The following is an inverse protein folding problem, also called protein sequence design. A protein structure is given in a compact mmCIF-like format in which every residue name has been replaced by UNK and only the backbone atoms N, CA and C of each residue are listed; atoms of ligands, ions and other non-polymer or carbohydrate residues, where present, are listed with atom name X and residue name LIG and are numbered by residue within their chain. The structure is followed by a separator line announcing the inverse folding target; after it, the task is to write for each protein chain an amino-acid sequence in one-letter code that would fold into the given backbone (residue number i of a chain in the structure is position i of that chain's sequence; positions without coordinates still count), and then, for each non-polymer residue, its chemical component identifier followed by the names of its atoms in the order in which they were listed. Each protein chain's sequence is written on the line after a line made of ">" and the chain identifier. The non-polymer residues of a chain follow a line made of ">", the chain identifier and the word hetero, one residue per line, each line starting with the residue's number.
data_IF_531140181579
#
_entry.id   IF_531140181579
#
_cell.length_a   1.000
_cell.length_b   1.000
_cell.length_c   1.000
_cell.angle_alpha   90.00
_cell.angle_beta   90.00
_cell.angle_gamma   90.00
#
_symmetry.space_group_name_H-M   'P 1'
#
loop_
_entity.id
_entity.type
_entity.pdbx_description
1 polymer ?
#
# COMPACT_ATOMS: atom_id res chain seq x y z
N UNK A 1 9.94 -5.30 24.47
CA UNK A 1 9.26 -4.14 24.51
C UNK A 1 9.33 -3.50 23.04
N UNK A 2 9.13 -4.15 21.54
CA UNK A 2 8.19 -4.89 20.90
C UNK A 2 8.88 -5.89 20.23
N UNK A 3 8.73 -7.21 20.62
CA UNK A 3 8.74 -8.43 19.96
C UNK A 3 7.57 -8.34 18.39
N UNK A 4 8.71 -8.35 17.34
CA UNK A 4 7.95 -8.62 16.22
C UNK A 4 8.54 -8.73 15.04
N UNK A 5 9.78 -9.87 15.02
CA UNK A 5 10.49 -10.01 13.94
C UNK A 5 9.49 -10.90 13.44
N UNK A 6 8.98 -10.44 12.13
CA UNK A 6 9.02 -10.70 10.78
C UNK A 6 9.75 -11.77 10.26
N UNK A 7 9.20 -13.49 10.34
CA UNK A 7 9.33 -14.45 9.97
C UNK A 7 10.07 -14.42 8.49
N UNK A 8 11.68 -14.65 8.35
CA UNK A 8 12.65 -14.68 6.95
C UNK A 8 11.94 -15.61 5.74
N UNK A 9 11.00 -14.65 5.19
CA UNK A 9 11.64 -14.79 3.79
C UNK A 9 12.54 -13.75 3.21
N UNK A 10 12.52 -14.09 2.09
CA UNK A 10 14.34 -13.29 1.26
C UNK A 10 13.83 -11.87 1.41
N UNK A 11 14.76 -11.18 2.14
CA UNK A 11 14.07 -9.47 1.91
C UNK A 11 14.11 -8.87 0.83
N UNK A 12 14.64 -9.63 0.15
CA UNK A 12 14.76 -8.80 -1.45
C UNK A 12 13.46 -8.94 -1.90
N UNK A 13 13.19 -9.96 -2.10
CA UNK A 13 11.79 -9.93 -3.46
C UNK A 13 10.10 -9.46 -2.40
N UNK A 14 10.17 -9.48 -0.96
CA UNK A 14 9.38 -8.53 -0.23
C UNK A 14 9.33 -7.36 0.12
N UNK A 15 10.55 -6.48 -0.33
CA UNK A 15 10.53 -5.26 -0.63
C UNK A 15 10.10 -4.78 -2.03
N UNK A 16 10.61 -5.83 -2.99
CA UNK A 16 10.30 -5.60 -4.43
C UNK A 16 8.75 -5.73 -4.75
N UNK A 17 7.89 -6.75 -4.19
CA UNK A 17 6.62 -6.73 -4.25
C UNK A 17 6.12 -5.58 -3.61
N UNK A 18 6.52 -5.00 -2.52
CA UNK A 18 5.96 -4.43 -1.84
C UNK A 18 6.07 -3.05 -2.69
N UNK A 19 6.94 -2.67 -3.27
CA UNK A 19 6.98 -1.32 -4.07
C UNK A 19 6.17 -1.36 -5.14
N UNK A 20 5.86 -2.57 -5.86
CA UNK A 20 5.39 -3.07 -7.42
C UNK A 20 3.94 -2.36 -6.56
N UNK A 21 3.66 -2.88 -5.22
CA UNK A 21 2.14 -2.41 -4.98
C UNK A 21 2.21 -1.41 -4.65
N UNK A 22 2.67 -0.86 -4.32
CA UNK A 22 2.58 0.70 -3.94
C UNK A 22 2.74 1.81 -5.14
N UNK A 23 3.74 1.76 -6.08
CA UNK A 23 3.57 2.23 -7.43
C UNK A 23 1.96 1.74 -8.21
N UNK A 24 1.85 0.27 -8.15
CA UNK A 24 0.27 -0.14 -8.49
C UNK A 24 -0.54 0.74 -8.12
N UNK A 25 -0.86 0.73 -6.44
CA UNK A 25 -2.06 1.38 -6.33
C UNK A 25 -1.85 3.06 -6.27
N UNK A 26 -0.57 3.64 -6.41
CA UNK A 26 -0.41 5.01 -6.73
C UNK A 26 -1.01 5.68 -7.96
N UNK A 27 -0.39 4.94 -9.14
CA UNK A 27 -0.66 5.00 -10.17
C UNK A 27 -2.30 5.00 -10.52
N UNK A 28 -2.59 3.79 -9.97
CA UNK A 28 -4.17 3.50 -10.50
C UNK A 28 -5.45 4.90 -9.38
N UNK A 29 -4.72 5.57 -8.63
CA UNK A 29 -5.24 6.56 -7.36
C UNK A 29 -4.89 7.80 -8.89
N UNK A 30 -3.76 7.99 -9.47
CA UNK A 30 -3.77 9.18 -10.34
C UNK A 30 -4.74 9.05 -11.53
N UNK A 31 -4.78 7.82 -12.07
CA UNK A 31 -5.67 7.52 -13.06
C UNK A 31 -7.72 7.41 -12.50
N UNK A 32 -7.70 7.30 -11.20
CA UNK A 32 -8.66 7.65 -10.46
C UNK A 32 -8.99 9.21 -11.08
N UNK A 33 -7.94 10.29 -9.99
CA UNK A 33 -7.80 11.67 -10.31
C UNK A 33 -8.04 11.63 -11.11
N UNK A 34 -7.24 11.33 -12.47
CA UNK A 34 -7.18 12.12 -13.81
C UNK A 34 -9.01 12.17 -14.31
N UNK A 35 -9.32 10.76 -14.13
CA UNK A 35 -10.86 10.37 -14.72
C UNK A 35 -12.11 10.96 -14.30
N UNK A 36 -11.97 11.08 -12.43
CA UNK A 36 -13.16 11.64 -11.86
C UNK A 36 -13.15 12.94 -11.39
N UNK A 37 -11.71 13.73 -11.60
CA UNK A 37 -11.49 15.17 -11.56
C UNK A 37 -11.05 15.73 -10.07
N UNK A 38 -11.10 16.58 -9.31
CA UNK A 38 -10.66 16.67 -7.85
C UNK A 38 -11.53 15.92 -6.85
N UNK A 39 -10.62 14.75 -6.61
CA UNK A 39 -11.45 14.00 -5.78
C UNK A 39 -10.97 14.44 -3.75
N UNK A 40 -12.12 14.66 -3.24
CA UNK A 40 -11.76 14.84 -1.64
C UNK A 40 -10.93 13.64 -1.48
N UNK A 41 -10.08 14.22 -0.31
CA UNK A 41 -9.00 13.32 0.21
C UNK A 41 -9.99 12.42 0.94
N UNK A 42 -11.33 12.40 1.21
CA UNK A 42 -12.13 11.30 1.87
C UNK A 42 -11.60 10.31 0.49
N UNK A 43 -12.62 10.68 -0.75
CA UNK A 43 -12.57 10.04 -2.12
C UNK A 43 -11.20 8.90 -1.91
N UNK A 44 -10.37 9.53 -2.27
CA UNK A 44 -9.07 9.21 -2.21
C UNK A 44 -9.00 7.73 -1.12
N UNK A 45 -8.71 7.99 -0.38
CA UNK A 45 -8.78 7.21 1.23
C UNK A 45 -9.45 6.14 0.92
N UNK A 46 -10.92 5.90 0.48
CA UNK A 46 -12.09 5.06 0.11
C UNK A 46 -11.25 4.25 -0.83
N UNK A 47 -11.25 4.83 -2.47
CA UNK A 47 -10.60 4.57 -3.33
C UNK A 47 -9.11 3.48 -2.50
N UNK A 48 -8.18 3.85 -1.91
CA UNK A 48 -7.21 3.41 -1.95
C UNK A 48 -7.44 1.70 -0.74
N UNK A 49 -8.52 1.94 0.01
CA UNK A 49 -9.06 1.01 0.57
C UNK A 49 -9.65 -0.09 -0.33
N UNK A 50 -10.70 0.24 -1.41
CA UNK A 50 -11.21 -0.75 -1.47
C UNK A 50 -10.13 -1.43 -3.08
N UNK A 51 -9.31 -0.53 -3.42
CA UNK A 51 -8.42 -1.24 -4.01
C UNK A 51 -7.58 -2.30 -3.47
N UNK A 52 -7.31 -2.18 -2.33
CA UNK A 52 -6.52 -2.75 -1.51
C UNK A 52 -7.13 -3.98 -1.13
N UNK A 53 -8.49 -3.85 -0.62
CA UNK A 53 -9.16 -5.39 -0.67
C UNK A 53 -9.24 -5.90 -1.93
N UNK A 54 -9.22 -5.16 -3.19
CA UNK A 54 -9.65 -5.83 -4.51
C UNK A 54 -8.25 -6.42 -4.70
N UNK A 55 -7.24 -6.06 -4.71
CA UNK A 55 -5.76 -6.77 -4.85
C UNK A 55 -5.92 -7.74 -4.12
N UNK A 56 -6.11 -8.00 -2.50
CA UNK A 56 -6.07 -8.74 -1.92
C UNK A 56 -6.88 -9.73 -2.00
N UNK A 57 -7.92 -10.11 -2.48
CA UNK A 57 -9.07 -10.70 -3.29
C UNK A 57 -8.59 -11.42 -4.54
N UNK A 58 -8.34 -10.56 -5.24
CA UNK A 58 -7.31 -11.16 -6.53
C UNK A 58 -5.88 -12.00 -6.41
N UNK A 59 -5.09 -12.21 -4.72
CA UNK A 59 -4.18 -12.91 -4.43
C UNK A 59 -3.03 -12.56 -5.59
N UNK A 60 -3.27 -11.58 -6.29
CA UNK A 60 -1.66 -11.00 -6.70
C UNK A 60 -0.86 -10.89 -5.99
N UNK A 61 -0.39 -10.89 -4.78
CA UNK A 61 0.67 -10.47 -3.89
C UNK A 61 1.14 -11.82 -3.49
N UNK A 62 2.28 -11.96 -3.08
CA UNK A 62 2.72 -12.99 -2.35
C UNK A 62 1.51 -13.34 -0.74
N UNK A 63 2.46 -13.77 -0.48
CA UNK A 63 1.35 -14.01 1.25
C UNK A 63 2.21 -13.19 2.23
N UNK A 64 3.30 -12.92 1.53
CA UNK A 64 4.52 -11.86 2.76
C UNK A 64 3.62 -9.98 2.82
N UNK A 65 3.63 -10.06 1.49
CA UNK A 65 2.79 -8.53 1.13
C UNK A 65 1.41 -8.53 1.73
N UNK A 66 1.01 -9.69 1.36
CA UNK A 66 -0.91 -10.15 2.00
C UNK A 66 -1.15 -9.20 3.19
N UNK A 67 -0.14 -9.65 4.25
CA UNK A 67 0.21 -9.26 5.29
C UNK A 67 -0.07 -7.39 5.64
N UNK A 68 1.41 -6.95 4.75
CA UNK A 68 0.90 -5.77 4.58
C UNK A 68 -0.18 -5.39 4.09
N UNK A 69 -0.99 -5.85 2.93
CA UNK A 69 -2.36 -5.10 2.68
C UNK A 69 -3.24 -5.18 3.50
N UNK A 70 -2.86 -6.32 4.54
CA UNK A 70 -4.04 -6.36 5.34
C UNK A 70 -3.68 -5.62 6.32
N UNK A 71 -2.68 -5.52 6.85
CA UNK A 71 -2.34 -4.02 8.12
C UNK A 71 -2.78 -2.83 7.28
N UNK A 72 -2.55 -2.16 6.24
CA UNK A 72 -2.70 -1.63 5.33
C UNK A 72 -4.62 -0.92 5.53
N UNK A 73 -5.17 -2.22 5.14
CA UNK A 73 -6.44 -1.94 4.91
C UNK A 73 -7.10 -1.96 6.37
N UNK A 74 -6.49 -2.12 7.63
CA UNK A 74 -7.17 -2.07 9.25
C UNK A 74 -6.62 -0.52 9.65
N UNK A 75 -5.57 -0.08 8.95
CA UNK A 75 -4.98 1.25 9.51
C UNK A 75 -6.05 2.13 8.83
N UNK A 76 -6.50 2.02 7.41
CA UNK A 76 -7.04 2.44 6.50
C UNK A 76 -8.49 2.76 6.75
N UNK A 77 -8.85 1.67 7.33
CA UNK A 77 -10.91 1.51 8.12
C UNK A 77 -10.53 2.36 9.10
N UNK A 78 -9.80 2.15 10.03
CA UNK A 78 -9.54 2.47 11.63
C UNK A 78 -9.89 4.18 11.97
N UNK A 79 -8.77 4.98 11.02
CA UNK A 79 -8.54 6.24 10.36
C UNK A 79 -9.15 6.75 9.50
N UNK A 80 -9.60 6.29 8.35
CA UNK A 80 -10.56 6.82 6.96
C UNK A 80 -10.01 8.22 6.94
N UNK A 81 -10.06 9.35 6.36
CA UNK A 81 -9.69 10.14 5.69
C UNK A 81 -8.06 10.60 6.49
N UNK A 82 -8.02 10.63 7.96
CA UNK A 82 -7.35 10.87 8.43
C UNK A 82 -6.28 9.82 8.36
N UNK A 83 -6.32 8.73 7.95
CA UNK A 83 -5.03 7.85 7.75
C UNK A 83 -3.97 8.03 6.97
N UNK A 84 -4.35 9.15 6.09
CA UNK A 84 -3.52 9.97 4.84
C UNK A 84 -2.27 8.67 4.54
N UNK A 85 -3.58 7.59 4.20
CA UNK A 85 -3.12 6.72 3.26
C UNK A 85 -1.66 6.58 2.15
N UNK A 86 -2.09 7.76 1.20
CA UNK A 86 -1.21 7.98 0.15
C UNK A 86 -0.27 8.39 0.72
N UNK A 87 0.41 9.46 1.69
CA UNK A 87 1.33 9.47 2.00
C UNK A 87 2.26 8.51 2.36
N UNK A 88 1.59 7.53 3.05
CA UNK A 88 2.04 6.69 3.92
C UNK A 88 2.70 5.70 2.60
N UNK A 89 2.35 5.25 1.75
CA UNK A 89 2.16 4.74 0.66
C UNK A 89 3.65 5.37 0.01
N UNK A 90 3.36 6.88 -0.63
CA UNK A 90 4.40 7.10 -1.50
C UNK A 90 5.90 7.36 0.15
N UNK A 91 5.66 7.21 0.99
CA UNK A 91 6.98 6.75 1.81
C UNK A 91 7.22 5.50 1.66
N UNK A 92 6.63 4.62 1.90
CA UNK A 92 7.05 2.96 1.58
C UNK A 92 7.86 2.83 0.36
N UNK A 93 6.92 3.48 -0.95
CA UNK A 93 7.80 3.28 -2.27
C UNK A 93 8.73 3.82 -2.09
N UNK A 94 8.80 4.82 -1.66
CA UNK A 94 10.55 5.38 -1.98
C UNK A 94 11.04 4.71 -0.84
N UNK A 95 11.19 4.58 0.44
CA UNK A 95 11.97 3.80 1.23
C UNK A 95 11.93 2.77 0.76
N UNK A 96 11.75 1.51 0.10
CA UNK A 96 11.53 0.52 -0.65
C UNK A 96 12.33 0.50 -1.83
N UNK A 97 12.42 1.52 -2.68
CA UNK A 97 13.05 1.71 -3.71
C UNK A 97 14.04 2.06 -3.84
N UNK A 98 14.72 2.98 -2.24
CA UNK A 98 15.71 3.50 -1.93
C UNK A 98 17.17 2.27 -1.16
N UNK A 99 15.93 1.25 -0.26
CA UNK A 99 17.22 0.44 -0.43
C UNK A 99 17.24 -0.16 -1.27
N UNK A 100 16.81 -0.62 -2.24
CA UNK A 100 17.31 -1.65 -3.71
C UNK A 100 18.58 -0.71 -4.48
N UNK A 101 19.08 0.37 -3.79
CA UNK A 101 19.87 0.86 -4.93
C UNK A 101 21.48 0.68 -3.85
N UNK A 102 21.42 0.23 -3.09
CA UNK A 102 22.94 0.35 -1.92
C UNK A 102 23.14 -1.00 -2.13
#
# INVERSE_FOLDING_TARGET
>A
MLDNALPAADPTDTTTDLSHLAFCVLVALALERQSCGVSPPYAETLFLIRWLATAQRQRRFPKSVAIDIRWLLERGRRHGAAAKLRQHLEYLWRSCSQAAGQ
#
